data_IF_895413404459
#
_entry.id   IF_895413404459
#
_cell.length_a   1.000
_cell.length_b   1.000
_cell.length_c   1.000
_cell.angle_alpha   90.00
_cell.angle_beta   90.00
_cell.angle_gamma   90.00
#
_symmetry.space_group_name_H-M   'P 1'
#
loop_
_entity.id
_entity.type
_entity.pdbx_description
1 polymer ?
#
# COMPACT_ATOMS: atom_id res chain seq x y z
N UNK A 1 2.11 -1.63 -8.73
CA UNK A 1 3.27 -0.94 -9.22
C UNK A 1 4.06 -0.26 -8.58
N UNK A 2 4.31 -0.16 -7.78
CA UNK A 2 5.85 0.78 -7.41
C UNK A 2 6.83 0.70 -8.74
N UNK A 3 6.41 1.79 -9.08
CA UNK A 3 7.34 1.59 -10.54
C UNK A 3 8.99 1.62 -10.04
N UNK A 4 9.62 0.68 -11.38
CA UNK A 4 11.19 0.57 -11.79
C UNK A 4 11.40 2.17 -11.13
N UNK A 5 12.48 2.25 -9.87
CA UNK A 5 12.78 3.68 -9.58
C UNK A 5 14.00 3.96 -10.93
N UNK A 6 13.68 4.80 -11.00
CA UNK A 6 14.89 4.87 -12.59
C UNK A 6 15.99 5.26 -11.91
N UNK A 7 17.52 4.41 -12.49
CA UNK A 7 18.54 4.82 -11.42
C UNK A 7 18.97 6.49 -11.81
N UNK A 8 19.73 6.78 -11.20
CA UNK A 8 19.68 8.37 -11.14
C UNK A 8 20.58 9.27 -12.57
N UNK A 9 19.71 8.96 -13.55
CA UNK A 9 20.17 10.02 -14.22
C UNK A 9 20.36 9.82 -16.16
N UNK A 10 18.94 8.51 -15.76
CA UNK A 10 18.69 8.38 -17.17
C UNK A 10 17.51 9.59 -17.80
N UNK A 11 17.51 9.93 -19.19
CA UNK A 11 16.31 10.43 -19.90
C UNK A 11 15.17 9.70 -20.09
N UNK A 12 13.83 10.07 -19.61
CA UNK A 12 12.72 9.50 -19.88
C UNK A 12 12.39 8.80 -21.22
N UNK A 13 11.88 7.79 -21.23
CA UNK A 13 11.27 6.91 -22.36
C UNK A 13 9.46 6.69 -22.38
N UNK A 14 9.06 7.07 -22.81
CA UNK A 14 7.64 7.34 -23.54
C UNK A 14 6.96 6.02 -23.80
N UNK A 15 5.59 5.86 -22.97
CA UNK A 15 4.51 5.43 -24.16
C UNK A 15 4.18 3.53 -24.28
N UNK A 16 3.12 3.09 -24.14
CA UNK A 16 2.74 1.80 -24.31
C UNK A 16 1.18 1.73 -23.60
N UNK A 17 0.03 1.91 -24.57
CA UNK A 17 -0.95 1.79 -24.72
C UNK A 17 -1.27 0.11 -24.85
N UNK A 18 -1.75 -0.37 -23.79
CA UNK A 18 -2.77 -1.73 -24.15
C UNK A 18 -4.19 -1.78 -23.75
N UNK A 19 -5.03 -2.33 -24.85
CA UNK A 19 -6.25 -2.04 -24.39
C UNK A 19 -7.35 -3.46 -23.35
N UNK A 20 -8.46 -2.57 -22.98
CA UNK A 20 -9.21 -2.89 -22.00
C UNK A 20 -9.62 -4.42 -22.82
N UNK A 21 -10.02 -5.10 -21.93
CA UNK A 21 -11.08 -6.47 -22.18
C UNK A 21 -11.70 -6.89 -20.79
N UNK A 22 -13.10 -6.75 -20.72
CA UNK A 22 -13.76 -6.74 -19.43
C UNK A 22 -14.85 -8.26 -19.25
N UNK A 23 -15.32 -8.46 -18.25
CA UNK A 23 -16.54 -9.19 -17.74
C UNK A 23 -15.57 -10.50 -16.36
N UNK A 24 -16.22 -10.82 -15.48
CA UNK A 24 -17.62 -10.61 -15.00
C UNK A 24 -17.37 -10.76 -13.38
N UNK A 25 -18.17 -10.04 -12.72
CA UNK A 25 -19.31 -10.50 -12.67
C UNK A 25 -19.94 -11.45 -11.17
N UNK A 26 -19.98 -10.35 -10.06
CA UNK A 26 -20.80 -10.72 -8.62
C UNK A 26 -22.08 -9.92 -8.51
N UNK A 27 -22.99 -10.73 -7.92
CA UNK A 27 -24.25 -9.73 -7.78
C UNK A 27 -24.69 -9.79 -6.51
N UNK A 28 -24.32 -8.19 -6.18
CA UNK A 28 -24.68 -8.37 -4.60
C UNK A 28 -25.67 -7.29 -5.10
N UNK A 29 -27.34 -7.60 -4.04
CA UNK A 29 -28.20 -6.55 -4.24
C UNK A 29 -27.94 -4.86 -4.02
N UNK A 30 -28.53 -4.09 -5.04
CA UNK A 30 -27.93 -2.36 -5.25
C UNK A 30 -28.63 -2.10 -3.80
N UNK A 31 -27.59 -2.15 -2.48
CA UNK A 31 -27.88 -0.81 -1.61
C UNK A 31 -27.64 0.26 -2.50
N UNK A 32 -28.15 1.53 -2.17
CA UNK A 32 -27.12 2.99 -2.57
C UNK A 32 -26.05 2.69 -1.66
N UNK A 33 -24.70 2.83 -2.65
CA UNK A 33 -23.78 3.44 -2.65
C UNK A 33 -23.75 4.55 -2.56
N UNK A 34 -24.04 5.18 -1.55
CA UNK A 34 -24.19 6.63 -1.27
C UNK A 34 -23.19 7.06 -0.84
N UNK A 35 -22.21 7.90 -1.67
CA UNK A 35 -21.18 8.29 -1.53
C UNK A 35 -21.51 9.64 -0.37
N UNK A 36 -20.65 9.64 0.18
CA UNK A 36 -21.11 10.63 1.50
C UNK A 36 -19.62 11.84 1.23
N UNK A 37 -19.59 13.13 1.43
CA UNK A 37 -18.78 14.33 1.34
C UNK A 37 -17.96 14.14 2.41
N UNK A 38 -16.99 13.96 2.35
CA UNK A 38 -15.98 14.18 3.61
C UNK A 38 -14.65 15.60 2.86
N UNK A 39 -14.21 15.75 4.60
CA UNK A 39 -13.25 16.68 4.50
C UNK A 39 -11.87 15.69 4.49
N UNK A 40 -10.77 15.91 3.32
CA UNK A 40 -9.77 15.10 3.64
C UNK A 40 -8.42 16.14 3.14
N UNK A 41 -7.74 16.69 3.85
CA UNK A 41 -6.65 17.39 3.42
C UNK A 41 -6.79 18.86 3.38
N UNK A 42 -8.29 18.96 3.61
CA UNK A 42 -8.55 20.63 3.28
C UNK A 42 -9.84 20.51 1.95
N UNK A 43 -9.90 19.40 1.25
CA UNK A 43 -10.38 18.59 0.25
C UNK A 43 -11.49 18.59 0.52
N UNK A 44 -13.20 18.72 0.06
CA UNK A 44 -14.33 18.19 -0.06
C UNK A 44 -13.90 17.38 -1.54
N UNK A 45 -14.66 15.95 -0.35
CA UNK A 45 -14.14 14.66 -1.90
C UNK A 45 -15.45 13.83 -1.71
N UNK A 46 -15.76 13.06 -2.56
CA UNK A 46 -16.94 12.34 -2.23
C UNK A 46 -16.07 11.08 -1.86
N UNK A 47 -16.77 10.29 -1.05
CA UNK A 47 -16.05 8.89 -0.49
C UNK A 47 -17.63 8.00 -0.18
N UNK A 48 -17.30 6.34 -0.59
CA UNK A 48 -18.04 5.66 -0.18
C UNK A 48 -17.83 4.79 1.38
N UNK A 49 -18.29 4.97 2.25
CA UNK A 49 -18.41 3.93 3.77
C UNK A 49 -17.58 2.37 3.59
N UNK A 50 -16.54 2.06 3.86
CA UNK A 50 -16.70 0.53 3.75
C UNK A 50 -16.54 0.03 5.14
N UNK A 51 -16.96 0.27 5.88
CA UNK A 51 -17.07 -0.04 7.54
C UNK A 51 -15.25 -0.13 8.20
N UNK A 52 -15.36 -1.14 9.05
CA UNK A 52 -13.93 -1.49 9.83
C UNK A 52 -13.43 -2.85 9.47
N UNK A 53 -13.01 -3.28 9.50
CA UNK A 53 -12.35 -4.70 9.16
C UNK A 53 -12.03 -4.79 11.20
N UNK A 54 -12.41 -6.37 11.58
CA UNK A 54 -12.29 -6.99 12.66
C UNK A 54 -10.96 -6.97 12.74
N UNK A 55 -10.09 -7.22 14.09
CA UNK A 55 -8.87 -7.02 14.23
C UNK A 55 -8.62 -8.47 15.05
N UNK A 56 -9.52 -9.47 15.06
CA UNK A 56 -9.70 -10.70 15.32
C UNK A 56 -8.76 -11.41 15.11
N UNK A 57 -7.54 -12.16 15.74
CA UNK A 57 -6.41 -12.58 15.83
C UNK A 57 -4.92 -11.96 15.39
N UNK A 58 -5.18 -10.28 15.55
CA UNK A 58 -4.45 -9.53 15.49
C UNK A 58 -3.56 -9.23 17.07
N UNK A 59 -2.25 -9.90 17.11
CA UNK A 59 -1.68 -9.44 18.59
C UNK A 59 -1.53 -7.90 19.55
N UNK A 60 -2.39 -7.23 18.53
CA UNK A 60 -2.10 -5.67 19.13
C UNK A 60 -3.46 -5.21 19.94
N UNK A 61 -3.27 -4.47 21.13
CA UNK A 61 -4.39 -3.46 21.59
C UNK A 61 -4.70 -2.36 20.30
N UNK A 62 -5.39 -2.75 18.86
CA UNK A 62 -6.01 -1.72 18.19
C UNK A 62 -7.02 -1.72 18.10
N UNK A 63 -7.65 -0.89 17.86
CA UNK A 63 -8.71 -0.85 17.76
C UNK A 63 -9.53 -0.46 16.18
N UNK A 64 -10.72 -1.30 15.99
CA UNK A 64 -10.95 -0.84 14.66
C UNK A 64 -11.28 0.51 14.25
N UNK A 65 -11.28 0.52 13.03
CA UNK A 65 -11.32 1.65 12.08
C UNK A 65 -12.23 1.77 11.21
N UNK A 66 -13.18 2.78 11.24
CA UNK A 66 -14.07 3.15 9.72
C UNK A 66 -13.63 3.55 8.90
N UNK A 67 -13.15 3.04 7.48
CA UNK A 67 -12.70 3.70 6.78
C UNK A 67 -13.32 3.66 4.91
N UNK A 68 -13.47 5.05 4.45
CA UNK A 68 -13.62 5.37 2.86
C UNK A 68 -12.93 4.77 2.10
N UNK A 69 -13.61 4.78 0.88
CA UNK A 69 -13.23 4.39 -0.14
C UNK A 69 -13.64 5.76 -1.15
N UNK A 70 -12.58 6.80 -1.03
CA UNK A 70 -12.59 7.87 -2.27
C UNK A 70 -12.95 7.43 -3.20
N UNK A 71 -13.66 8.41 -3.98
CA UNK A 71 -14.48 8.66 -5.49
C UNK A 71 -13.24 8.37 -6.60
N UNK A 72 -12.90 7.67 -7.21
CA UNK A 72 -11.88 7.82 -8.55
C UNK A 72 -11.57 9.11 -8.57
N UNK A 73 -9.86 9.20 -9.23
CA UNK A 73 -9.95 10.36 -9.63
C UNK A 73 -9.13 11.66 -9.40
N UNK A 74 -8.64 12.50 -9.98
CA UNK A 74 -7.42 13.59 -8.86
C UNK A 74 -8.27 14.11 -8.14
N UNK A 75 -9.30 14.78 -7.59
CA UNK A 75 -9.76 14.98 -6.41
C UNK A 75 -9.11 14.10 -5.33
N UNK A 76 -9.84 13.08 -5.43
CA UNK A 76 -9.50 11.76 -4.52
C UNK A 76 -7.69 11.91 -3.94
N UNK A 77 -7.26 10.97 -5.54
CA UNK A 77 -5.42 11.09 -5.68
C UNK A 77 -4.86 11.93 -4.69
N UNK A 78 -5.35 13.39 -5.15
CA UNK A 78 -4.46 14.67 -4.58
C UNK A 78 -4.80 14.90 -2.92
N UNK A 79 -5.89 14.23 -2.66
CA UNK A 79 -6.37 14.22 -1.05
C UNK A 79 -5.69 13.34 -0.34
N UNK A 80 -5.38 12.16 -0.73
CA UNK A 80 -4.84 10.56 -0.40
C UNK A 80 -3.42 11.08 -0.11
N UNK A 81 -2.90 11.23 -1.35
CA UNK A 81 -1.43 12.19 -1.64
C UNK A 81 -1.29 13.40 -0.39
N UNK A 82 -1.61 14.04 -0.24
CA UNK A 82 -1.62 15.26 0.89
C UNK A 82 -1.29 14.45 2.26
N UNK A 83 -2.63 13.95 2.68
CA UNK A 83 -2.64 13.38 3.70
C UNK A 83 -1.01 12.49 3.81
N UNK A 84 -0.94 11.74 2.98
CA UNK A 84 0.61 10.87 3.22
C UNK A 84 2.00 11.60 3.07
N UNK A 85 1.82 12.48 2.18
CA UNK A 85 2.80 13.58 3.01
C UNK A 85 3.36 13.97 3.68
N UNK A 86 2.22 14.12 4.95
CA UNK A 86 2.35 14.53 6.23
C UNK A 86 3.22 13.75 7.03
N UNK A 87 3.27 12.25 6.73
CA UNK A 87 3.86 11.48 7.37
C UNK A 87 5.61 11.75 7.01
N UNK A 88 6.11 12.19 5.98
CA UNK A 88 7.48 12.10 5.76
C UNK A 88 8.33 13.62 7.22
N UNK A 89 7.54 13.49 8.02
CA UNK A 89 7.80 14.51 8.68
C UNK A 89 8.17 13.44 10.16
N UNK A 90 7.66 12.58 9.79
CA UNK A 90 7.98 11.87 10.86
C UNK A 90 9.45 10.43 10.75
N UNK A 91 10.12 9.82 12.01
CA UNK A 91 10.92 8.93 11.56
C UNK A 91 11.34 8.22 11.32
N UNK A 92 10.22 7.34 10.61
CA UNK A 92 9.94 6.32 9.90
C UNK A 92 9.42 6.47 8.97
N UNK A 93 8.69 8.24 8.34
CA UNK A 93 7.84 8.52 7.30
C UNK A 93 8.50 8.31 5.78
N UNK A 94 9.77 8.67 5.58
CA UNK A 94 10.61 8.75 4.46
C UNK A 94 10.85 7.41 4.43
N UNK A 95 10.44 5.67 4.86
CA UNK A 95 10.00 4.90 4.57
C UNK A 95 8.92 4.46 3.76
N UNK A 96 8.19 5.33 3.34
CA UNK A 96 7.54 5.09 2.90
C UNK A 96 7.05 6.09 1.56
N UNK A 97 6.92 5.51 0.39
CA UNK A 97 6.94 6.16 -0.46
C UNK A 97 5.65 6.94 -1.12
N UNK A 98 5.79 8.03 -1.55
CA UNK A 98 5.21 9.25 -2.17
C UNK A 98 4.75 8.93 -3.54
N UNK A 99 4.20 8.26 -4.11
CA UNK A 99 3.59 8.18 -5.84
C UNK A 99 3.00 9.78 -5.94
N UNK A 100 3.44 10.04 -7.59
CA UNK A 100 2.61 11.21 -8.11
C UNK A 100 1.35 10.62 -7.92
N UNK A 101 0.57 12.17 -7.69
CA UNK A 101 -1.00 11.90 -8.36
C UNK A 101 -1.49 10.81 -9.19
N UNK A 102 -1.01 10.84 -10.73
CA UNK A 102 -1.38 10.07 -11.25
C UNK A 102 -1.43 8.67 -11.17
N UNK A 103 -0.28 7.71 -10.03
CA UNK A 103 -0.51 6.51 -9.93
C UNK A 103 -1.42 6.63 -8.68
N UNK A 104 -2.04 7.32 -8.47
CA UNK A 104 -3.00 6.83 -7.20
C UNK A 104 -4.34 7.15 -8.07
N UNK A 105 -3.94 7.73 -8.74
CA UNK A 105 -5.36 8.16 -9.59
C UNK A 105 -6.61 6.49 -10.46
N UNK A 106 -5.45 5.48 -10.43
CA UNK A 106 -5.30 4.47 -10.85
C UNK A 106 -5.60 2.99 -9.77
N UNK A 107 -5.59 3.79 -8.44
CA UNK A 107 -5.93 3.07 -7.30
C UNK A 107 -7.01 3.04 -6.47
N UNK A 108 -7.43 2.11 -5.71
CA UNK A 108 -8.70 2.59 -4.78
C UNK A 108 -8.39 2.99 -3.46
N UNK A 109 -8.63 3.95 -2.82
CA UNK A 109 -8.02 4.48 -1.97
C UNK A 109 -8.72 4.77 -0.79
N UNK A 110 -8.50 4.39 -0.03
CA UNK A 110 -8.91 4.43 1.16
C UNK A 110 -8.56 5.29 2.73
N UNK A 111 -9.04 5.89 3.26
CA UNK A 111 -8.76 6.77 4.21
C UNK A 111 -9.80 6.76 5.64
N UNK A 112 -9.45 6.92 6.70
CA UNK A 112 -10.49 7.31 7.81
C UNK A 112 -11.47 8.63 7.76
N UNK A 113 -12.17 8.41 8.64
CA UNK A 113 -12.90 9.81 8.36
C UNK A 113 -12.21 11.14 8.41
N UNK A 114 -11.30 11.29 9.73
CA UNK A 114 -10.31 12.31 10.16
C UNK A 114 -9.02 12.49 8.74
N UNK A 115 -8.80 11.36 7.68
CA UNK A 115 -7.82 11.14 6.54
C UNK A 115 -6.41 10.87 7.45
N UNK A 116 -6.36 10.65 8.83
CA UNK A 116 -5.09 10.51 9.27
C UNK A 116 -4.69 9.10 9.33
N UNK A 117 -5.35 7.97 9.27
CA UNK A 117 -4.83 6.59 8.54
C UNK A 117 -5.85 6.61 7.04
N UNK A 118 -4.67 5.78 6.60
CA UNK A 118 -4.91 5.45 5.38
C UNK A 118 -4.02 4.32 4.22
N UNK A 119 -4.86 3.51 3.17
CA UNK A 119 -4.15 2.83 2.00
C UNK A 119 -4.39 2.96 0.90
N UNK A 120 -3.60 2.68 0.36
CA UNK A 120 -3.97 2.36 -1.19
C UNK A 120 -3.60 0.94 -2.12
N UNK A 121 -4.74 0.28 -2.89
CA UNK A 121 -4.74 -1.00 -3.57
C UNK A 121 -4.46 -0.74 -4.81
N UNK A 122 -4.27 -1.42 -5.53
CA UNK A 122 -4.03 -1.67 -7.35
C UNK A 122 -4.04 -2.81 -7.56
N UNK A 123 -4.98 -3.77 -7.89
CA UNK A 123 -4.99 -4.88 -8.66
C UNK A 123 -4.63 -6.03 -7.27
N UNK A 124 -5.08 -6.02 -5.97
CA UNK A 124 -4.94 -6.45 -5.00
C UNK A 124 -3.59 -6.49 -4.53
N UNK A 125 -2.81 -5.36 -4.75
CA UNK A 125 -1.17 -4.70 -3.84
C UNK A 125 -1.38 -3.93 -3.51
N UNK A 126 -0.91 -3.97 -1.81
CA UNK A 126 -0.91 -2.41 -1.24
C UNK A 126 0.08 -2.04 -1.36
N UNK A 127 0.05 -0.98 -2.00
CA UNK A 127 0.75 0.33 -2.76
C UNK A 127 1.02 0.99 -1.28
N UNK A 128 0.53 1.47 -0.92
CA UNK A 128 0.78 2.41 0.68
C UNK A 128 -0.16 2.62 1.54
N UNK A 129 0.60 2.58 3.19
CA UNK A 129 -0.14 2.39 4.18
C UNK A 129 0.57 3.86 4.84
N UNK A 130 -0.59 4.15 5.45
CA UNK A 130 0.20 5.53 6.11
C UNK A 130 -0.40 5.40 7.82
N UNK A 131 -0.10 5.48 8.83
CA UNK A 131 -0.74 6.45 10.14
C UNK A 131 0.00 7.59 10.81
N UNK A 132 -0.88 8.61 10.70
CA UNK A 132 -0.09 9.47 11.59
C UNK A 132 0.21 9.40 12.66
N UNK A 133 1.24 10.13 13.41
CA UNK A 133 1.02 9.95 14.93
C UNK A 133 0.30 9.87 15.79
N UNK A 134 0.26 9.30 16.56
CA UNK A 134 -0.87 9.24 18.14
C UNK A 134 -2.12 8.64 16.86
N UNK A 135 -2.34 8.50 15.74
CA UNK A 135 -3.82 7.48 15.43
C UNK A 135 -3.60 6.16 15.66
N UNK A 136 -2.01 5.58 15.90
CA UNK A 136 -1.96 4.31 15.97
C UNK A 136 -2.91 3.50 15.10
N UNK A 137 -3.35 3.44 13.95
CA UNK A 137 -4.51 2.68 12.63
C UNK A 137 -3.72 2.08 11.92
N UNK A 138 -2.23 1.49 11.98
CA UNK A 138 -1.79 0.70 11.17
C UNK A 138 -2.20 -0.50 10.93
N UNK A 139 -2.37 -1.57 11.79
CA UNK A 139 -2.75 -2.75 12.03
C UNK A 139 -4.70 -2.37 11.34
N UNK A 140 -5.07 -2.00 12.11
CA UNK A 140 -6.13 -1.24 11.22
C UNK A 140 -6.31 -1.06 9.90
N UNK A 141 -5.63 -0.30 9.13
CA UNK A 141 -5.51 -0.57 7.85
C UNK A 141 -4.83 -1.54 6.81
N UNK A 142 -4.38 -2.29 7.46
CA UNK A 142 -3.85 -3.07 6.85
C UNK A 142 -4.78 -4.62 7.26
N UNK A 143 -5.29 -4.90 8.36
CA UNK A 143 -6.32 -5.24 8.29
C UNK A 143 -7.81 -5.44 7.40
N UNK A 144 -7.62 -3.80 6.96
CA UNK A 144 -9.23 -3.52 6.17
C UNK A 144 -8.41 -3.73 5.05
N UNK A 145 -7.05 -3.68 4.53
CA UNK A 145 -6.82 -3.75 3.34
C UNK A 145 -6.55 -5.28 2.41
N UNK A 146 -6.33 -6.26 3.68
CA UNK A 146 -6.73 -7.61 3.45
C UNK A 146 -8.43 -7.78 3.28
N UNK A 147 -8.88 -7.31 3.90
CA UNK A 147 -10.42 -7.53 3.63
C UNK A 147 -10.90 -7.11 2.34
N UNK A 148 -10.22 -5.73 1.83
CA UNK A 148 -10.57 -5.09 0.47
C UNK A 148 -9.92 -5.73 -0.79
N UNK A 149 -9.19 -7.06 -0.24
CA UNK A 149 -8.70 -7.59 -1.19
C UNK A 149 -6.91 -7.26 -1.30
N UNK A 150 -5.88 -6.95 -0.54
CA UNK A 150 -4.78 -6.94 -0.45
C UNK A 150 -4.18 -8.11 -0.31
N UNK A 151 -3.76 -8.89 -1.21
CA UNK A 151 -2.54 -10.20 -1.23
C UNK A 151 -1.09 -10.11 -1.12
N UNK A 152 -0.70 -9.30 -1.86
CA UNK A 152 0.81 -8.95 -2.07
C UNK A 152 0.95 -7.20 -1.77
N UNK A 153 2.38 -7.41 -1.04
CA UNK A 153 3.26 -6.23 -1.10
C UNK A 153 4.51 -6.22 -1.08
N UNK A 154 5.20 -5.09 -1.66
CA UNK A 154 6.64 -4.71 -0.99
C UNK A 154 7.27 -4.03 0.66
N UNK A 155 8.17 -4.40 1.34
CA UNK A 155 8.85 -2.89 2.35
C UNK A 155 9.76 -3.35 2.46
N UNK A 156 10.54 -2.50 3.15
CA UNK A 156 12.29 -2.09 3.76
C UNK A 156 11.72 -3.26 4.88
N UNK A 157 12.93 -3.62 4.86
CA UNK A 157 13.38 -4.75 5.88
C UNK A 157 13.95 -3.97 6.62
N UNK A 158 13.46 -3.08 7.75
CA UNK A 158 14.03 -1.41 8.69
C UNK A 158 14.24 -2.79 10.04
N UNK A 159 15.39 -3.49 10.61
CA UNK A 159 15.47 -3.60 11.54
C UNK A 159 14.29 -5.20 12.02
N UNK A 160 13.64 -5.81 11.14
CA UNK A 160 12.93 -6.78 11.69
C UNK A 160 11.58 -6.71 11.38
N UNK A 161 11.40 -4.89 11.71
CA UNK A 161 10.21 -4.10 11.96
C UNK A 161 8.82 -4.52 11.01
N UNK A 162 8.69 -4.02 9.39
CA UNK A 162 8.01 -4.08 8.77
C UNK A 162 7.60 -5.34 8.44
N UNK A 163 8.39 -5.97 8.05
CA UNK A 163 7.93 -7.29 7.14
C UNK A 163 6.76 -8.19 8.56
N UNK A 164 7.86 -8.08 10.14
CA UNK A 164 7.02 -8.86 10.55
C UNK A 164 5.59 -7.50 11.58
N UNK A 165 5.77 -7.02 10.98
CA UNK A 165 3.83 -6.43 11.50
C UNK A 165 3.22 -6.79 10.37
N UNK A 166 3.61 -6.67 9.00
CA UNK A 166 2.59 -7.04 8.05
C UNK A 166 2.54 -9.15 7.92
N UNK A 167 3.24 -9.73 9.18
CA UNK A 167 3.09 -11.46 8.50
C UNK A 167 1.90 -11.23 9.48
N UNK A 168 1.79 -10.52 10.72
CA UNK A 168 0.86 -10.61 11.52
C UNK A 168 -0.87 -10.60 11.15
N UNK A 169 -0.68 -9.53 9.87
CA UNK A 169 -1.53 -9.51 8.90
C UNK A 169 -2.12 -10.91 7.65
N UNK A 170 -1.32 -11.84 7.74
CA UNK A 170 -0.87 -12.96 6.93
C UNK A 170 0.00 -13.08 5.93
N UNK A 171 0.56 -12.04 5.67
CA UNK A 171 2.10 -11.91 4.59
C UNK A 171 3.10 -12.49 5.22
N UNK A 172 3.48 -13.31 4.03
CA UNK A 172 4.60 -14.30 4.05
C UNK A 172 5.80 -13.55 2.95
N UNK A 173 7.31 -13.52 3.56
CA UNK A 173 8.16 -13.15 2.92
C UNK A 173 8.24 -13.95 1.77
N UNK A 174 8.13 -13.59 0.46
CA UNK A 174 8.56 -14.60 -0.87
C UNK A 174 9.66 -14.30 -1.33
N UNK A 175 10.53 -13.08 -1.35
CA UNK A 175 11.51 -13.07 -2.34
C UNK A 175 11.91 -11.70 -1.34
N UNK A 176 13.66 -11.13 -1.35
CA UNK A 176 14.13 -10.68 -0.57
C UNK A 176 14.97 -9.53 -2.01
N UNK A 177 15.42 -8.29 -2.02
CA UNK A 177 16.11 -7.24 -2.83
C UNK A 177 17.38 -6.72 -2.37
N UNK A 178 18.30 -6.99 -2.67
CA UNK A 178 19.47 -6.44 -1.63
C UNK A 178 19.48 -5.08 -1.45
N UNK A 179 19.84 -3.96 -0.59
CA UNK A 179 19.58 -2.41 -0.84
C UNK A 179 21.01 -2.21 -2.23
N UNK A 180 20.44 -1.21 -3.10
CA UNK A 180 21.61 -1.00 -4.04
C UNK A 180 21.21 0.82 -3.86
N UNK A 181 22.35 1.70 -3.63
CA UNK A 181 22.64 2.99 -3.54
C UNK A 181 22.26 3.59 -5.06
N UNK A 182 21.63 3.00 -6.04
CA UNK A 182 21.72 3.41 -7.24
C UNK A 182 20.51 3.95 -7.40
N UNK A 183 19.41 2.84 -6.24
CA UNK A 183 18.18 3.14 -6.49
C UNK A 183 17.32 3.81 -4.99
N UNK A 184 18.40 3.95 -4.36
CA UNK A 184 17.93 5.08 -3.23
C UNK A 184 17.42 6.02 -3.17
N UNK A 185 16.44 6.78 -2.47
CA UNK A 185 16.14 8.23 -2.53
C UNK A 185 17.69 8.94 -2.51
N UNK A 186 17.58 10.07 -2.64
CA UNK A 186 18.72 11.06 -2.70
C UNK A 186 18.62 11.60 -1.52
N UNK A 187 16.99 12.00 -0.68
CA UNK A 187 17.26 12.34 0.60
C UNK A 187 16.86 10.94 1.70
N UNK A 188 17.50 10.03 1.52
CA UNK A 188 17.20 8.85 2.24
C UNK A 188 18.25 9.05 3.77
N UNK A 189 17.67 8.63 4.71
CA UNK A 189 18.22 9.49 6.06
C UNK A 189 19.04 7.70 6.61
N UNK A 190 20.37 8.43 6.97
CA UNK A 190 21.35 7.36 7.21
C UNK A 190 21.24 6.65 8.29
N UNK A 191 20.23 7.01 9.32
CA UNK A 191 19.58 6.41 10.39
C UNK A 191 18.57 4.96 10.26
N UNK A 192 17.98 5.08 9.28
CA UNK A 192 17.48 3.73 8.48
C UNK A 192 18.43 2.75 7.96
N UNK A 193 19.60 3.10 7.79
CA UNK A 193 20.53 2.23 7.33
C UNK A 193 20.21 1.79 5.53
N UNK A 194 20.58 0.87 5.27
CA UNK A 194 20.26 0.15 4.13
C UNK A 194 19.68 -1.08 4.01
N UNK A 195 18.18 -0.68 4.69
CA UNK A 195 18.11 -2.41 4.63
C UNK A 195 17.34 -3.12 2.89
N UNK A 196 16.75 -4.45 3.38
CA UNK A 196 16.81 -4.91 2.24
C UNK A 196 14.98 -5.01 1.92
N UNK A 197 14.87 -4.69 0.26
CA UNK A 197 13.38 -4.92 0.33
C UNK A 197 13.02 -5.89 0.20
N UNK A 198 11.60 -6.40 1.08
CA UNK A 198 11.30 -7.76 0.91
C UNK A 198 9.61 -7.56 0.38
N UNK A 199 9.53 -8.83 -0.58
CA UNK A 199 8.44 -9.13 -1.53
C UNK A 199 7.80 -9.65 -0.69
N UNK A 200 6.32 -9.66 0.00
CA UNK A 200 4.89 -10.30 0.50
C UNK A 200 4.16 -10.76 -0.36
N UNK A 201 4.07 -11.76 0.24
CA UNK A 201 2.35 -12.30 -0.27
C UNK A 201 1.55 -13.19 0.75
N UNK A 202 0.21 -12.95 0.63
CA UNK A 202 -0.62 -13.79 1.66
C UNK A 202 -0.63 -15.36 0.39
N UNK A 203 0.05 -16.31 1.03
CA UNK A 203 -0.61 -17.76 0.04
C UNK A 203 -0.29 -18.69 1.61
N UNK A 204 -1.08 -20.41 1.15
CA UNK A 204 -0.73 -20.54 2.41
C UNK A 204 0.61 -21.66 1.57
N UNK A 205 1.52 -21.40 1.01
CA UNK A 205 2.32 -22.14 0.46
C UNK A 205 3.59 -21.12 0.16
N UNK A 206 3.92 -20.54 1.45
CA UNK A 206 5.32 -19.95 1.46
C UNK A 206 6.43 -20.28 1.12
N UNK A 207 7.56 -19.79 0.33
CA UNK A 207 8.71 -20.81 0.43
C UNK A 207 9.21 -21.18 1.57
N UNK A 208 10.07 -23.07 1.46
CA UNK A 208 10.77 -22.71 2.62
C UNK A 208 11.98 -21.86 3.04
N UNK A 209 12.81 -21.05 2.37
CA UNK A 209 13.55 -19.90 2.57
C UNK A 209 13.00 -19.12 1.48
N UNK A 210 13.58 -17.81 1.99
CA UNK A 210 13.31 -16.87 0.82
C UNK A 210 14.23 -15.85 0.45
N UNK A 211 14.22 -16.50 -1.33
CA UNK A 211 15.38 -15.89 -2.18
C UNK A 211 16.18 -14.77 -2.32
N UNK A 212 17.31 -14.31 -2.35
CA UNK A 212 17.67 -12.99 -2.99
C UNK A 212 17.44 -13.24 -4.70
N UNK A 213 16.99 -12.04 -4.98
CA UNK A 213 16.49 -11.80 -6.75
C UNK A 213 16.77 -10.39 -6.95
N UNK A 214 15.93 -9.98 -7.95
CA UNK A 214 16.17 -8.95 -8.97
C UNK A 214 14.82 -7.89 -8.43
N UNK A 215 14.55 -6.77 -8.69
CA UNK A 215 13.71 -6.15 -8.15
C UNK A 215 11.51 -6.58 -8.50
N UNK A 216 12.07 -6.80 -10.01
CA UNK A 216 11.08 -7.11 -10.75
C UNK A 216 10.92 -8.83 -10.82
N UNK A 217 11.73 -9.58 -10.53
CA UNK A 217 11.73 -11.16 -9.97
C UNK A 217 10.81 -11.17 -8.96
N UNK A 218 11.07 -10.22 -7.92
CA UNK A 218 10.96 -10.44 -6.37
C UNK A 218 9.17 -10.12 -6.55
N UNK A 219 8.74 -8.89 -7.38
CA UNK A 219 7.51 -8.86 -7.67
C UNK A 219 6.80 -9.71 -7.90
N UNK A 220 7.08 -10.46 -9.67
CA UNK A 220 6.77 -11.68 -10.32
C UNK A 220 6.65 -12.61 -9.32
N UNK A 221 7.51 -12.98 -8.14
CA UNK A 221 7.55 -14.20 -7.31
C UNK A 221 6.00 -13.84 -6.57
N UNK A 222 6.32 -12.41 -5.81
CA UNK A 222 5.08 -12.38 -4.82
C UNK A 222 3.99 -12.57 -5.16
N UNK A 223 3.20 -11.76 -6.97
CA UNK A 223 2.71 -12.39 -7.71
C UNK A 223 2.04 -13.96 -7.95
N UNK A 224 2.73 -14.72 -8.12
CA UNK A 224 2.80 -15.63 -8.63
C UNK A 224 2.44 -16.49 -7.43
N UNK A 225 2.77 -16.50 -5.74
CA UNK A 225 2.33 -17.26 -4.51
C UNK A 225 1.11 -16.77 -4.17
N UNK A 226 0.41 -16.05 -4.71
CA UNK A 226 -0.92 -15.56 -4.27
C UNK A 226 -1.72 -16.15 -5.29
N UNK A 227 -1.36 -17.22 -6.56
CA UNK A 227 -2.36 -17.89 -7.20
C UNK A 227 -2.03 -19.17 -7.21
N UNK A 228 -0.77 -19.67 -5.94
CA UNK A 228 -0.36 -20.99 -5.91
C UNK A 228 -1.38 -21.64 -5.17
#
# INVERSE_FOLDING_TARGET
MNQPREPKGAPGGTGGRFRENPASGVSGLPGLDMHVPLNIAGRRVAALPVGSAPLDGCPVKSQPKEFFRLDRGRPGAVAFRDCLKSIHETKYGKAVDVHPVEDYEDCDLYVTENGRTGFALRGGELISVFSLPGEHGGDAAVAQAVRQGARRLDCYDIGGGLPAFYARHGFHPIARVAWDDEYAPDDWPAVLGRPDVVAMAVTDNPPESVPYTDYDSALEAARRAVDA
#
